data_IF_872660379037
#
_entry.id   IF_872660379037
#
_cell.length_a   1.000
_cell.length_b   1.000
_cell.length_c   1.000
_cell.angle_alpha   90.00
_cell.angle_beta   90.00
_cell.angle_gamma   90.00
#
_symmetry.space_group_name_H-M   'P 1'
#
loop_
_entity.id
_entity.type
_entity.pdbx_description
1 polymer ?
#
# COMPACT_ATOMS: atom_id res chain seq x y z
N UNK A 1 52.97 0.78 1.20
CA UNK A 1 51.81 1.02 2.32
C UNK A 1 50.69 1.23 1.84
N UNK A 2 50.25 -0.22 0.92
CA UNK A 2 48.74 0.06 0.60
C UNK A 2 48.16 0.05 1.60
N UNK A 3 46.91 1.51 1.57
CA UNK A 3 45.92 1.10 2.69
C UNK A 3 45.01 1.24 1.88
N UNK A 4 43.85 -0.31 2.02
CA UNK A 4 42.66 -0.67 1.12
C UNK A 4 42.12 0.03 2.36
N UNK A 5 41.62 1.13 2.22
CA UNK A 5 40.12 1.51 2.53
C UNK A 5 39.16 0.90 1.68
N UNK A 6 38.90 -0.41 1.71
CA UNK A 6 37.58 -1.13 0.95
C UNK A 6 36.57 -1.58 1.94
N UNK A 7 35.88 -0.57 2.14
CA UNK A 7 34.66 -0.32 3.21
C UNK A 7 33.67 0.55 2.90
N UNK A 8 33.53 0.74 1.57
CA UNK A 8 32.58 2.41 1.60
C UNK A 8 31.59 0.93 1.47
N UNK A 9 31.23 0.89 2.44
CA UNK A 9 29.50 -0.41 2.44
C UNK A 9 28.39 0.78 2.65
N UNK A 10 27.90 1.06 1.23
CA UNK A 10 26.21 1.64 1.57
C UNK A 10 25.75 1.45 2.59
N UNK A 11 25.50 2.19 3.72
CA UNK A 11 24.62 2.04 4.97
C UNK A 11 23.65 2.32 4.12
N UNK A 12 22.58 1.35 3.43
CA UNK A 12 21.20 1.73 3.00
C UNK A 12 20.60 0.03 2.98
N UNK A 13 20.89 0.08 4.21
CA UNK A 13 19.58 -0.74 4.90
C UNK A 13 19.11 -0.42 5.01
N UNK A 14 17.69 -0.26 4.73
CA UNK A 14 15.85 0.06 5.08
C UNK A 14 15.69 1.19 3.92
N UNK A 15 15.99 0.90 2.51
CA UNK A 15 15.45 1.15 1.36
C UNK A 15 14.34 0.29 1.85
N UNK A 16 12.94 0.28 2.30
CA UNK A 16 12.03 -0.91 2.66
C UNK A 16 11.75 -0.48 0.96
N UNK A 17 11.23 -1.48 0.20
CA UNK A 17 11.27 -1.57 -1.02
C UNK A 17 9.65 -1.18 -0.61
N UNK A 18 9.07 -0.50 -0.48
CA UNK A 18 8.08 0.27 -0.27
C UNK A 18 7.45 -0.02 -1.57
N UNK A 19 7.22 0.24 -2.77
CA UNK A 19 6.76 0.22 -4.08
C UNK A 19 6.66 -1.56 -4.25
N UNK A 20 7.39 -2.42 -4.26
CA UNK A 20 6.69 -3.68 -4.68
C UNK A 20 5.79 -4.18 -3.78
N UNK A 21 5.67 -4.32 -2.76
CA UNK A 21 4.76 -4.89 -1.46
C UNK A 21 3.62 -4.49 -1.51
N UNK A 22 3.18 -3.02 -1.82
CA UNK A 22 1.95 -2.33 -2.20
C UNK A 22 1.40 -2.77 -3.44
N UNK A 23 2.28 -3.09 -4.45
CA UNK A 23 1.19 -3.65 -5.94
C UNK A 23 1.22 -5.22 -5.57
N UNK A 24 1.49 -5.78 -5.15
CA UNK A 24 1.60 -6.99 -4.30
C UNK A 24 -0.02 -7.03 -3.30
N UNK A 25 0.00 -6.22 -2.33
CA UNK A 25 -1.36 -6.04 -1.37
C UNK A 25 -2.62 -5.15 -2.77
N UNK A 26 -2.64 -4.82 -3.39
CA UNK A 26 -3.32 -4.13 -4.45
C UNK A 26 -3.93 -5.45 -5.00
N UNK A 27 -2.84 -6.37 -5.79
CA UNK A 27 -3.30 -7.64 -6.44
C UNK A 27 -4.11 -8.54 -5.37
N UNK A 28 -4.04 -8.51 -4.77
CA UNK A 28 -4.84 -9.86 -3.81
C UNK A 28 -6.64 -9.05 -3.59
N UNK A 29 -6.74 -7.83 -3.60
CA UNK A 29 -7.85 -7.06 -3.48
C UNK A 29 -8.80 -6.77 -4.32
N UNK A 30 -10.41 -7.19 -3.93
CA UNK A 30 -11.54 -7.79 -4.39
C UNK A 30 -11.41 -6.51 -5.44
N UNK A 31 -11.69 -7.10 -6.39
CA UNK A 31 -11.79 -6.87 -7.52
C UNK A 31 -12.44 -5.03 -7.84
N UNK A 32 -13.96 -4.79 -6.89
CA UNK A 32 -14.44 -3.74 -7.36
C UNK A 32 -13.29 -2.65 -6.22
N UNK A 33 -12.62 -3.23 -5.15
CA UNK A 33 -12.25 -1.77 -4.45
C UNK A 33 -10.80 -1.58 -5.82
N UNK A 34 -10.30 -2.78 -6.24
CA UNK A 34 -8.85 -2.64 -7.26
C UNK A 34 -8.44 -1.45 -7.74
N UNK A 35 -9.85 -0.94 -8.74
CA UNK A 35 -8.88 -0.25 -9.84
C UNK A 35 -9.34 1.58 -9.09
N UNK A 36 -9.99 1.44 -7.83
CA UNK A 36 -9.63 2.47 -7.13
C UNK A 36 -8.64 3.35 -6.28
N UNK A 37 -8.15 1.59 -5.90
CA UNK A 37 -6.86 1.92 -5.29
C UNK A 37 -5.26 1.89 -6.41
N UNK A 38 -5.61 1.46 -7.88
CA UNK A 38 -4.72 1.77 -9.07
C UNK A 38 -4.56 3.26 -9.12
N UNK A 39 -6.01 3.55 -8.84
CA UNK A 39 -6.08 5.08 -9.61
C UNK A 39 -5.36 6.03 -8.37
N UNK A 40 -5.06 5.80 -7.87
CA UNK A 40 -4.44 6.76 -6.62
C UNK A 40 -2.40 6.76 -7.16
N UNK A 41 -2.26 7.77 -7.47
CA UNK A 41 -1.41 8.54 -7.91
C UNK A 41 0.36 7.91 -7.22
N UNK A 42 -0.57 8.26 -5.78
CA UNK A 42 0.49 8.56 -4.92
C UNK A 42 0.21 7.77 -3.34
N UNK A 43 0.48 6.78 -3.25
CA UNK A 43 0.57 5.95 -1.84
C UNK A 43 1.48 6.05 -0.88
N UNK A 44 2.44 6.77 -1.19
CA UNK A 44 3.78 7.14 -0.52
C UNK A 44 3.31 7.23 1.40
N UNK A 45 2.20 8.15 1.65
CA UNK A 45 1.81 8.21 2.79
C UNK A 45 0.58 7.13 3.52
N UNK A 46 0.39 6.27 2.52
CA UNK A 46 -0.42 5.35 2.92
C UNK A 46 -0.15 4.29 4.28
N UNK A 47 -1.45 4.29 5.39
CA UNK A 47 -0.70 3.94 6.79
C UNK A 47 -2.06 2.64 6.42
N UNK A 48 -3.59 2.45 5.95
CA UNK A 48 -4.14 1.41 5.95
C UNK A 48 -5.61 1.39 5.21
N UNK A 49 -5.47 0.25 4.56
CA UNK A 49 -6.79 -0.09 3.56
C UNK A 49 -7.91 -0.92 4.86
N UNK A 50 -9.08 -0.13 4.94
CA UNK A 50 -9.88 -0.63 5.53
C UNK A 50 -11.33 -1.18 5.03
N UNK A 51 -11.31 -2.79 5.66
CA UNK A 51 -12.06 -3.47 4.43
C UNK A 51 -13.36 -3.83 5.59
N UNK A 52 -14.11 -2.89 6.31
CA UNK A 52 -15.16 -3.63 7.30
C UNK A 52 -16.61 -3.95 6.68
N UNK A 53 -16.61 -5.38 6.90
CA UNK A 53 -18.27 -5.39 6.49
C UNK A 53 -19.50 -4.72 7.07
N UNK A 54 -20.13 -4.20 6.08
CA UNK A 54 -21.43 -3.39 6.37
C UNK A 54 -20.83 -1.63 6.65
N UNK A 55 -19.36 -1.58 5.98
CA UNK A 55 -18.78 0.19 5.80
C UNK A 55 -18.48 -0.07 4.71
N UNK A 56 -18.43 1.22 3.83
CA UNK A 56 -17.62 1.49 2.62
C UNK A 56 -16.40 0.97 3.00
N UNK A 57 -15.37 0.89 2.00
CA UNK A 57 -13.89 0.61 2.06
C UNK A 57 -13.76 1.66 2.07
N UNK A 58 -12.33 2.17 2.85
CA UNK A 58 -11.58 2.99 2.63
C UNK A 58 -10.76 2.80 3.19
N UNK A 59 -9.53 3.91 2.09
CA UNK A 59 -8.15 3.59 2.34
C UNK A 59 -7.33 4.95 3.46
N UNK A 60 -6.68 4.82 3.96
CA UNK A 60 -6.54 6.16 5.16
C UNK A 60 -4.80 6.28 4.80
N UNK A 61 -4.48 7.59 4.83
CA UNK A 61 -3.37 7.95 5.17
C UNK A 61 -2.91 9.31 6.31
N UNK A 62 -1.78 9.60 6.04
CA UNK A 62 -1.37 10.64 6.93
C UNK A 62 -2.12 11.62 6.78
N UNK A 63 -2.67 12.51 6.15
CA UNK A 63 -2.99 13.69 5.98
C UNK A 63 -4.76 13.24 5.27
N UNK A 64 -5.29 12.26 4.43
CA UNK A 64 -6.56 12.13 4.07
C UNK A 64 -7.03 10.90 4.37
N UNK A 65 -8.42 10.61 3.90
CA UNK A 65 -8.90 9.25 3.58
C UNK A 65 -9.86 9.33 1.96
N UNK A 66 -9.71 8.17 1.89
CA UNK A 66 -10.25 8.54 0.46
C UNK A 66 -11.60 6.87 0.35
N UNK A 67 -12.46 7.14 0.36
CA UNK A 67 -13.62 5.47 0.13
C UNK A 67 -13.28 5.31 -1.61
N UNK A 68 -12.99 4.15 -1.51
CA UNK A 68 -12.76 3.35 -2.49
C UNK A 68 -13.97 2.59 -3.46
N UNK A 69 -15.03 2.53 -2.87
CA UNK A 69 -15.79 2.26 -3.29
C UNK A 69 -17.59 2.71 -2.53
N UNK A 70 -18.45 3.64 -3.14
CA UNK A 70 -19.06 4.23 -2.30
C UNK A 70 -20.78 3.07 -1.75
N UNK A 71 -20.40 1.62 -1.85
CA UNK A 71 -21.57 0.42 -1.62
C UNK A 71 -20.46 0.26 -0.41
N UNK A 72 -21.18 -0.49 0.83
CA UNK A 72 -20.70 -0.81 1.98
C UNK A 72 -20.49 -2.76 1.70
N UNK A 73 -19.01 -2.81 2.14
CA UNK A 73 -18.42 -4.65 1.84
C UNK A 73 -19.53 -4.88 2.94
N UNK A 74 -19.73 -6.28 1.36
CA UNK A 74 -20.30 -7.57 1.80
C UNK A 74 -19.38 -8.56 2.34
N UNK A 75 -20.32 -9.72 2.94
CA UNK A 75 -18.85 -11.26 2.82
C UNK A 75 -18.81 -11.96 1.59
N UNK A 76 -19.92 -11.75 0.37
CA UNK A 76 -19.43 -12.43 -1.19
C UNK A 76 -17.82 -11.37 -2.05
N UNK A 77 -17.74 -10.27 -0.55
CA UNK A 77 -16.58 -9.45 -1.66
C UNK A 77 -15.58 -9.92 -1.02
N UNK A 78 -15.76 -10.61 -0.34
CA UNK A 78 -14.26 -11.18 0.41
C UNK A 78 -13.86 -12.65 0.77
N UNK A 79 -14.71 -13.67 -0.05
CA UNK A 79 -14.87 -14.74 0.11
C UNK A 79 -14.09 -15.41 -1.16
#
# INVERSE_FOLDING_TARGET
MDDPVALGLPLSQTEIQVTDDIGALVSVMPPRIRGSLEAIEDVSDLLEIVLDLGRKPEARFLQREVILDDRELTADDIA
#
